data_IF_406027162590
#
_entry.id   IF_406027162590
#
_cell.length_a   1.000
_cell.length_b   1.000
_cell.length_c   1.000
_cell.angle_alpha   90.00
_cell.angle_beta   90.00
_cell.angle_gamma   90.00
#
_symmetry.space_group_name_H-M   'P 1'
#
loop_
_entity.id
_entity.type
_entity.pdbx_description
1 polymer ?
#
# COMPACT_ATOMS: atom_id res chain seq x y z
N UNK A 1 17.87 8.20 -12.34
CA UNK A 1 16.93 7.04 -12.62
C UNK A 1 17.55 6.07 -11.65
N UNK A 2 16.85 6.02 -10.80
CA UNK A 2 16.65 5.17 -9.69
C UNK A 2 16.43 3.40 -10.13
N UNK A 3 16.98 2.46 -10.00
CA UNK A 3 17.52 1.10 -10.29
C UNK A 3 16.14 0.39 -10.74
N UNK A 4 14.81 0.80 -10.26
CA UNK A 4 13.37 0.41 -10.08
C UNK A 4 12.88 0.29 -11.89
N UNK A 5 13.14 1.58 -12.69
CA UNK A 5 12.78 1.39 -13.78
C UNK A 5 13.11 0.63 -15.06
N UNK A 6 14.29 -0.11 -14.48
CA UNK A 6 14.94 -1.08 -15.21
C UNK A 6 14.38 -2.66 -15.02
N UNK A 7 13.11 -2.54 -13.89
CA UNK A 7 12.86 -4.45 -14.09
C UNK A 7 11.55 -4.28 -14.67
N UNK A 8 10.63 -3.08 -14.82
CA UNK A 8 9.55 -3.07 -15.28
C UNK A 8 9.39 -1.56 -16.22
N UNK A 9 8.99 -1.84 -17.23
CA UNK A 9 9.23 -0.95 -18.31
C UNK A 9 7.22 -1.03 -18.80
N UNK A 10 6.27 -1.11 -18.21
CA UNK A 10 5.41 -1.16 -17.93
C UNK A 10 3.96 0.11 -17.57
N UNK A 11 3.54 0.83 -18.37
CA UNK A 11 3.08 2.36 -17.91
C UNK A 11 1.93 2.15 -17.09
N UNK A 12 1.42 0.43 -16.80
CA UNK A 12 0.26 0.12 -16.01
C UNK A 12 0.45 -0.69 -14.89
N UNK A 13 1.30 -0.39 -14.66
CA UNK A 13 1.91 -0.87 -13.04
C UNK A 13 0.76 -1.19 -11.60
N UNK A 14 0.02 0.32 -11.23
CA UNK A 14 -0.85 0.01 -10.40
C UNK A 14 -2.08 -0.77 -10.54
N UNK A 15 -2.61 -0.97 -12.43
CA UNK A 15 -3.40 -1.87 -12.60
C UNK A 15 -3.24 -3.19 -12.45
N UNK A 16 -1.73 -3.53 -12.57
CA UNK A 16 -1.75 -4.66 -12.23
C UNK A 16 -1.45 -5.56 -11.10
N UNK A 17 -0.86 -4.34 -10.28
CA UNK A 17 -1.14 -4.72 -8.92
C UNK A 17 -2.72 -4.81 -8.37
N UNK A 18 -3.15 -3.92 -8.97
CA UNK A 18 -4.94 -3.51 -8.12
C UNK A 18 -5.60 -4.68 -8.74
N UNK A 19 -5.43 -5.41 -9.76
CA UNK A 19 -6.04 -6.60 -10.41
C UNK A 19 -5.88 -7.12 -9.26
N UNK A 20 -4.92 -7.68 -8.92
CA UNK A 20 -4.53 -8.75 -7.72
C UNK A 20 -4.86 -8.65 -6.73
N UNK A 21 -5.02 -7.32 -6.18
CA UNK A 21 -5.83 -6.96 -4.88
C UNK A 21 -7.02 -7.00 -4.76
N UNK A 22 -7.89 -7.04 -6.47
CA UNK A 22 -9.22 -7.28 -6.34
C UNK A 22 -10.00 -6.22 -6.25
N UNK A 23 -9.36 -5.13 -6.54
CA UNK A 23 -9.68 -3.90 -6.20
C UNK A 23 -9.23 -2.72 -8.01
N UNK A 24 -9.69 -1.22 -7.80
CA UNK A 24 -9.67 -0.67 -8.74
C UNK A 24 -8.00 0.22 -8.84
N UNK A 25 -7.38 0.30 -9.55
CA UNK A 25 -6.18 1.35 -9.63
C UNK A 25 -6.20 2.47 -8.59
N UNK A 26 -7.40 2.97 -8.53
CA UNK A 26 -7.40 4.40 -7.83
C UNK A 26 -8.01 3.85 -6.26
N UNK A 27 -8.56 2.45 -5.96
CA UNK A 27 -8.44 2.30 -4.45
C UNK A 27 -7.26 1.70 -4.01
N UNK A 28 -6.53 1.03 -4.45
CA UNK A 28 -5.16 0.93 -4.27
C UNK A 28 -4.52 2.24 -3.71
N UNK A 29 -4.18 2.98 -4.45
CA UNK A 29 -3.17 3.62 -4.90
C UNK A 29 -3.94 4.88 -3.85
N UNK A 30 -5.49 4.97 -3.14
CA UNK A 30 -5.95 5.60 -2.09
C UNK A 30 -5.45 5.09 -0.94
N UNK A 31 -5.99 3.86 -0.44
CA UNK A 31 -5.63 3.14 0.47
C UNK A 31 -4.57 3.10 1.03
N UNK A 32 -3.54 3.08 -0.22
CA UNK A 32 -1.98 2.62 0.32
C UNK A 32 -1.52 4.67 0.62
N UNK A 33 -2.23 5.56 0.44
CA UNK A 33 -1.85 6.95 0.39
C UNK A 33 -2.53 7.16 2.55
N UNK A 34 -3.86 6.82 2.52
CA UNK A 34 -4.70 7.10 3.55
C UNK A 34 -4.07 6.09 4.80
N UNK A 35 -2.99 4.99 4.39
CA UNK A 35 -1.92 4.15 5.27
C UNK A 35 -0.84 5.12 5.65
N UNK A 36 -0.14 5.49 5.02
CA UNK A 36 1.04 6.11 4.73
C UNK A 36 0.71 7.35 5.30
N UNK A 37 -0.05 8.35 5.07
CA UNK A 37 -0.51 9.35 5.76
C UNK A 37 -1.19 9.27 7.07
N UNK A 38 -1.41 8.20 7.95
CA UNK A 38 -1.71 8.15 8.82
C UNK A 38 -1.17 7.52 9.68
N UNK A 39 -0.42 6.44 9.57
CA UNK A 39 1.21 6.21 10.50
C UNK A 39 2.42 7.56 10.66
N UNK A 40 2.29 8.39 9.66
CA UNK A 40 2.76 9.45 9.48
C UNK A 40 2.69 10.39 10.88
N UNK A 41 1.28 10.53 10.80
CA UNK A 41 0.59 11.39 11.21
C UNK A 41 0.82 10.21 13.21
N UNK A 42 0.60 9.35 12.98
CA UNK A 42 0.48 8.98 14.60
C UNK A 42 2.01 8.41 14.66
N UNK A 43 2.90 8.75 14.21
CA UNK A 43 4.48 8.20 14.77
C UNK A 43 5.00 10.10 14.66
N UNK A 44 4.82 10.44 13.87
CA UNK A 44 5.52 11.91 14.06
C UNK A 44 4.57 13.21 14.34
N UNK A 45 3.45 12.81 13.98
CA UNK A 45 2.40 14.45 14.11
C UNK A 45 1.56 14.14 15.60
N UNK A 46 0.55 14.73 15.87
CA UNK A 46 -0.58 14.40 16.87
C UNK A 46 -1.88 13.70 16.70
N UNK A 47 -1.42 12.80 15.66
CA UNK A 47 -3.34 12.19 15.16
C UNK A 47 -3.95 12.62 15.45
N UNK A 48 -4.27 14.52 15.30
CA UNK A 48 -5.88 14.69 16.06
C UNK A 48 -6.71 14.75 14.17
N UNK A 49 -7.61 14.32 15.35
CA UNK A 49 -9.00 14.38 14.07
C UNK A 49 -9.47 16.23 13.69
N UNK A 50 -9.33 16.59 12.38
CA UNK A 50 -9.44 17.60 12.24
C UNK A 50 -10.75 18.42 12.71
N UNK A 51 -12.10 18.05 12.96
CA UNK A 51 -13.08 18.34 13.38
C UNK A 51 -13.10 18.14 15.36
N UNK A 52 -12.69 17.64 15.83
CA UNK A 52 -12.89 17.04 17.27
C UNK A 52 -11.71 17.91 17.97
N UNK A 53 -10.71 17.43 17.13
CA UNK A 53 -8.98 18.02 18.20
C UNK A 53 -8.79 16.70 19.01
N UNK A 54 -9.49 15.97 18.75
CA UNK A 54 -9.14 14.70 19.62
C UNK A 54 -8.14 14.02 19.04
N UNK A 55 -7.15 13.14 19.52
CA UNK A 55 -6.51 12.11 18.86
C UNK A 55 -7.88 10.66 18.30
N UNK A 56 -7.30 10.41 17.01
CA UNK A 56 -7.83 9.18 16.33
C UNK A 56 -7.59 7.71 17.21
N UNK A 57 -8.81 7.43 17.80
CA UNK A 57 -8.59 6.04 18.19
C UNK A 57 -8.67 5.02 16.77
N UNK A 58 -7.40 4.12 16.92
CA UNK A 58 -7.39 2.95 16.08
C UNK A 58 -7.27 1.72 16.90
N UNK A 59 -8.44 1.13 16.16
CA UNK A 59 -8.81 -0.19 16.52
C UNK A 59 -7.89 -1.36 15.82
N UNK A 60 -8.01 -2.64 16.75
CA UNK A 60 -7.17 -3.53 16.24
C UNK A 60 -7.34 -4.28 15.55
N UNK A 61 -8.64 -4.08 14.78
CA UNK A 61 -9.38 -4.52 13.11
C UNK A 61 -8.85 -3.93 11.64
N UNK A 62 -8.83 -2.46 12.60
CA UNK A 62 -8.36 -1.53 11.34
C UNK A 62 -6.31 -1.79 11.36
N UNK A 63 -5.89 -2.37 12.24
CA UNK A 63 -4.27 -2.09 12.22
C UNK A 63 -4.48 -3.72 11.88
N UNK A 64 -4.74 -4.65 11.87
CA UNK A 64 -5.11 -6.01 11.01
C UNK A 64 -5.44 -5.85 9.80
N UNK A 65 -6.35 -5.22 9.13
CA UNK A 65 -6.59 -4.65 7.87
C UNK A 65 -5.58 -4.01 7.33
N UNK A 66 -5.36 -2.91 7.83
CA UNK A 66 -3.82 -2.39 7.50
C UNK A 66 -2.55 -3.14 7.02
N UNK A 67 -1.97 -3.71 7.97
CA UNK A 67 -1.54 -5.07 7.84
C UNK A 67 -1.55 -6.39 6.56
N UNK A 68 -2.80 -6.57 6.44
CA UNK A 68 -2.88 -7.28 5.73
C UNK A 68 -3.06 -7.09 4.55
N UNK A 69 -3.27 -5.55 4.45
CA UNK A 69 -3.38 -4.92 2.80
C UNK A 69 -1.62 -4.75 2.39
N UNK A 70 -0.78 -4.34 3.23
CA UNK A 70 0.39 -3.72 3.20
C UNK A 70 1.04 -5.54 3.00
N UNK A 71 1.08 -6.68 3.41
CA UNK A 71 1.80 -8.08 3.16
C UNK A 71 1.04 -8.13 1.46
N UNK A 72 -0.32 -8.22 0.97
CA UNK A 72 -0.91 -8.27 0.09
C UNK A 72 -0.02 -7.52 -1.55
N UNK A 73 -0.01 -6.12 -0.71
CA UNK A 73 0.53 -5.07 -1.62
C UNK A 73 1.72 -5.58 -2.15
N UNK A 74 2.43 -6.36 -0.77
CA UNK A 74 3.78 -5.90 -1.34
C UNK A 74 4.14 -8.10 -1.72
N UNK A 75 3.43 -8.67 -1.49
CA UNK A 75 3.46 -9.91 -2.08
C UNK A 75 3.00 -9.96 -3.70
N UNK A 76 1.66 -8.98 -4.20
CA UNK A 76 1.64 -8.86 -5.17
C UNK A 76 2.65 -7.85 -6.41
N UNK A 77 3.21 -6.97 -5.54
CA UNK A 77 4.64 -6.75 -6.33
C UNK A 77 6.04 -7.80 -6.66
N UNK A 78 6.16 -8.56 -5.53
CA UNK A 78 7.11 -9.88 -5.54
C UNK A 78 6.60 -10.56 -6.95
N UNK A 79 5.45 -10.63 -6.81
CA UNK A 79 4.67 -11.95 -7.89
C UNK A 79 5.62 -11.27 -9.35
N UNK A 80 5.07 -9.77 -9.36
CA UNK A 80 4.82 -8.93 -11.23
C UNK A 80 6.41 -8.80 -11.48
N UNK A 81 7.73 -9.05 -9.84
CA UNK A 81 8.70 -8.70 -10.21
C UNK A 81 9.50 -9.42 -10.68
N UNK A 82 8.88 -10.65 -9.71
CA UNK A 82 9.62 -12.10 -10.28
C UNK A 82 9.78 -13.09 -11.18
N UNK A 83 10.40 -12.94 -12.12
CA UNK A 83 9.93 -13.55 -13.28
C UNK A 83 9.48 -15.45 -12.74
N UNK A 84 8.20 -15.66 -13.70
CA UNK A 84 7.88 -16.84 -13.66
C UNK A 84 9.20 -18.01 -14.48
N UNK A 85 9.94 -18.70 -13.57
CA UNK A 85 10.94 -19.20 -14.50
C UNK A 85 12.32 -19.35 -13.08
N UNK A 86 12.57 -18.19 -12.45
CA UNK A 86 13.38 -18.58 -11.17
C UNK A 86 13.14 -19.26 -10.52
N UNK A 87 12.73 -20.67 -10.33
CA UNK A 87 13.09 -21.71 -9.27
C UNK A 87 14.29 -22.66 -9.71
N UNK A 88 15.28 -22.43 -9.18
CA UNK A 88 16.44 -23.50 -9.07
C UNK A 88 16.21 -24.14 -7.70
#
# INVERSE_FOLDING_TARGET
MTSLSYIWNDNQKWQQIALGLGMTDEEAKRTQKLIVTRRGAIVHEADLDPVTGQKQEITRAEATDISNYLLALGNRICDLVVRPGARR
#
